data_IF_087824513912
#
_entry.id   IF_087824513912
#
_cell.length_a   1.000
_cell.length_b   1.000
_cell.length_c   1.000
_cell.angle_alpha   90.00
_cell.angle_beta   90.00
_cell.angle_gamma   90.00
#
_symmetry.space_group_name_H-M   'P 1'
#
loop_
_entity.id
_entity.type
_entity.pdbx_description
1 polymer ?
#
# COMPACT_ATOMS: atom_id res chain seq x y z
N UNK A 1 -56.90 23.63 -20.24
CA UNK A 1 -55.99 24.04 -19.77
C UNK A 1 -55.42 22.70 -19.24
N UNK A 2 -54.38 22.19 -19.93
CA UNK A 2 -53.69 21.33 -19.36
C UNK A 2 -52.35 21.42 -18.75
N UNK A 3 -52.19 21.07 -17.75
CA UNK A 3 -50.72 21.21 -16.93
C UNK A 3 -50.02 20.07 -16.88
N UNK A 4 -49.01 20.48 -17.91
CA UNK A 4 -48.18 19.36 -18.08
C UNK A 4 -47.00 19.56 -16.61
N UNK A 5 -47.31 18.19 -15.40
CA UNK A 5 -46.42 18.15 -14.08
C UNK A 5 -44.95 17.45 -15.24
N UNK A 6 -43.97 17.91 -15.67
CA UNK A 6 -42.58 17.67 -15.31
C UNK A 6 -41.69 17.17 -14.22
N UNK A 7 -42.00 15.38 -13.83
CA UNK A 7 -41.16 14.87 -12.90
C UNK A 7 -39.78 14.97 -13.42
N UNK A 8 -38.93 15.80 -12.95
CA UNK A 8 -37.55 15.22 -13.20
C UNK A 8 -37.14 14.18 -11.72
N UNK A 9 -36.46 13.32 -12.63
CA UNK A 9 -36.05 11.94 -11.85
C UNK A 9 -34.57 12.88 -11.62
N UNK A 10 -34.65 12.16 -10.23
CA UNK A 10 -33.19 13.05 -10.02
C UNK A 10 -32.84 11.70 -9.86
N UNK A 11 -31.74 11.19 -10.55
CA UNK A 11 -30.57 9.72 -10.22
C UNK A 11 -29.87 10.25 -8.73
N UNK A 12 -29.48 8.59 -8.38
CA UNK A 12 -29.30 8.99 -6.50
C UNK A 12 -27.57 9.51 -7.37
N UNK A 13 -26.93 10.05 -6.87
CA UNK A 13 -25.42 10.82 -7.11
C UNK A 13 -24.74 9.04 -6.94
N UNK A 14 -24.57 8.23 -7.64
CA UNK A 14 -23.76 6.99 -7.68
C UNK A 14 -22.30 7.58 -6.77
N UNK A 15 -21.99 6.83 -5.48
CA UNK A 15 -21.21 7.18 -5.01
C UNK A 15 -19.44 6.55 -5.66
N UNK A 16 -18.78 7.69 -5.55
CA UNK A 16 -16.93 6.70 -6.13
C UNK A 16 -16.35 5.37 -5.74
N UNK A 17 -16.21 4.83 -6.75
CA UNK A 17 -16.02 3.34 -6.71
C UNK A 17 -14.74 2.84 -5.78
N UNK A 18 -14.33 1.61 -5.62
CA UNK A 18 -13.33 1.92 -4.10
C UNK A 18 -11.49 1.94 -5.23
N UNK A 19 -12.40 1.55 -6.48
CA UNK A 19 -10.88 2.05 -7.98
C UNK A 19 -10.65 3.63 -7.60
N UNK A 20 -11.72 4.16 -7.82
CA UNK A 20 -11.55 5.62 -7.69
C UNK A 20 -11.11 6.24 -6.57
N UNK A 21 -11.60 5.72 -5.01
CA UNK A 21 -10.96 6.25 -4.22
C UNK A 21 -9.75 5.94 -3.96
N UNK A 22 -9.11 5.01 -4.32
CA UNK A 22 -7.55 4.20 -4.66
C UNK A 22 -6.65 5.02 -5.25
N UNK A 23 -7.19 5.19 -5.99
CA UNK A 23 -6.43 6.56 -7.62
C UNK A 23 -5.55 7.72 -6.32
N UNK A 24 -4.44 8.26 -6.61
CA UNK A 24 -3.50 9.09 -5.88
C UNK A 24 -2.63 8.74 -5.36
N UNK A 25 -1.79 9.25 -4.77
CA UNK A 25 -0.54 9.47 -3.88
C UNK A 25 -1.27 9.63 -2.35
N UNK A 26 -0.35 8.81 -1.73
CA UNK A 26 -0.62 7.76 0.12
C UNK A 26 0.66 7.90 0.64
N UNK A 27 0.69 8.70 1.44
CA UNK A 27 1.70 8.50 2.86
C UNK A 27 1.33 7.84 3.67
N UNK A 28 2.49 7.36 4.22
CA UNK A 28 2.14 5.90 5.17
C UNK A 28 2.17 7.11 6.65
N UNK A 29 1.24 6.63 7.61
CA UNK A 29 0.44 6.78 9.01
C UNK A 29 1.27 5.60 9.85
N UNK A 30 1.07 4.36 9.54
CA UNK A 30 1.65 3.06 11.04
C UNK A 30 1.83 2.08 9.61
N UNK A 31 2.47 1.19 9.88
CA UNK A 31 2.84 -0.16 9.30
C UNK A 31 2.85 -1.23 10.95
N UNK A 32 1.90 -2.24 11.12
CA UNK A 32 2.13 -3.08 12.02
C UNK A 32 1.80 -4.13 11.92
N UNK A 33 1.71 -4.90 12.42
CA UNK A 33 1.56 -6.44 12.05
C UNK A 33 0.80 -7.55 13.20
N UNK A 34 -0.46 -7.83 13.04
CA UNK A 34 -0.71 -8.98 13.77
C UNK A 34 -0.34 -10.74 13.99
N UNK A 35 -0.04 -10.74 15.30
CA UNK A 35 1.07 -11.98 15.44
C UNK A 35 0.04 -12.86 16.41
N UNK A 36 -0.66 -13.39 15.98
CA UNK A 36 -1.70 -14.51 16.71
C UNK A 36 -2.52 -13.49 17.70
N UNK A 37 -3.38 -12.45 16.92
CA UNK A 37 -4.34 -11.60 17.03
C UNK A 37 -3.66 -10.32 17.82
N UNK A 38 -2.55 -10.38 18.14
CA UNK A 38 -2.21 -9.43 19.22
C UNK A 38 -1.31 -8.38 17.69
N UNK A 39 -1.58 -7.26 18.54
CA UNK A 39 -0.80 -6.09 17.12
C UNK A 39 0.79 -5.95 17.74
N UNK A 40 1.64 -6.04 16.68
CA UNK A 40 2.99 -5.70 17.06
C UNK A 40 3.30 -4.79 16.05
N UNK A 41 4.55 -3.87 16.27
CA UNK A 41 5.29 -3.44 15.70
C UNK A 41 5.88 -3.65 14.27
N UNK A 42 5.50 -3.39 13.37
CA UNK A 42 5.97 -3.35 11.86
C UNK A 42 7.34 -3.70 11.75
N UNK A 43 7.81 -5.15 10.87
CA UNK A 43 9.20 -5.50 10.67
C UNK A 43 10.40 -4.17 10.62
N UNK A 44 9.85 -3.28 10.07
CA UNK A 44 10.87 -2.01 9.89
C UNK A 44 10.84 -1.07 10.76
N UNK A 45 10.14 -0.95 12.07
CA UNK A 45 9.87 -0.38 13.29
C UNK A 45 9.17 1.18 13.14
N UNK A 46 10.10 2.23 13.22
CA UNK A 46 9.24 3.84 12.89
C UNK A 46 9.79 3.53 11.55
N UNK A 47 8.25 3.99 10.67
CA UNK A 47 8.61 3.82 9.35
C UNK A 47 8.11 5.03 8.55
N UNK A 48 8.46 5.47 7.63
CA UNK A 48 8.35 6.31 6.37
C UNK A 48 7.56 5.63 5.12
N UNK A 49 6.63 6.13 3.82
CA UNK A 49 6.48 5.30 3.08
C UNK A 49 5.42 6.14 1.90
N UNK A 50 6.02 5.74 0.44
CA UNK A 50 4.71 6.40 -0.55
C UNK A 50 4.21 4.87 -0.92
N UNK A 51 2.59 4.89 -1.31
CA UNK A 51 1.50 4.50 -2.12
C UNK A 51 1.14 5.47 -3.47
N UNK A 52 1.31 4.63 -4.10
CA UNK A 52 0.56 5.58 -5.22
C UNK A 52 -0.14 4.76 -6.33
N UNK A 53 -1.16 4.83 -6.76
CA UNK A 53 -2.36 4.48 -7.36
C UNK A 53 -2.32 5.31 -9.05
N UNK A 54 -1.91 4.55 -9.83
CA UNK A 54 -2.35 5.67 -10.80
C UNK A 54 -3.94 5.34 -11.69
N UNK A 55 -4.23 6.45 -12.41
CA UNK A 55 -5.26 5.98 -13.17
C UNK A 55 -5.58 4.68 -14.19
N UNK A 56 -4.43 4.39 -14.74
CA UNK A 56 -4.08 3.56 -15.45
C UNK A 56 -3.67 2.24 -15.39
N UNK A 57 -4.05 2.25 -14.08
CA UNK A 57 -3.52 0.76 -13.66
C UNK A 57 -2.27 0.10 -13.20
N UNK A 58 -1.53 1.60 -12.95
CA UNK A 58 -0.19 0.80 -12.13
C UNK A 58 -0.13 1.21 -10.67
N UNK A 59 1.10 0.66 -9.81
CA UNK A 59 1.16 1.05 -8.79
C UNK A 59 2.62 1.05 -8.23
N UNK A 60 3.00 1.83 -7.08
CA UNK A 60 4.09 1.60 -6.30
C UNK A 60 3.83 1.94 -4.51
N UNK A 61 4.62 0.97 -4.16
CA UNK A 61 4.58 0.98 -2.47
C UNK A 61 6.03 0.97 -2.16
N UNK A 62 6.26 2.03 -1.40
CA UNK A 62 7.67 1.82 -0.97
C UNK A 62 7.56 2.25 0.71
N UNK A 63 8.30 1.53 1.48
CA UNK A 63 8.19 1.98 2.63
C UNK A 63 9.78 1.59 3.25
N UNK A 64 10.24 2.45 4.06
CA UNK A 64 11.49 1.89 4.91
C UNK A 64 11.35 2.75 6.25
N UNK A 65 12.20 2.04 6.72
CA UNK A 65 12.51 2.61 8.40
C UNK A 65 13.30 4.01 8.51
N UNK A 66 13.00 4.91 9.21
CA UNK A 66 13.65 5.84 9.71
C UNK A 66 14.93 6.07 10.08
N UNK A 67 15.63 5.07 10.92
CA UNK A 67 16.59 4.88 11.65
C UNK A 67 17.70 4.70 11.06
N UNK A 68 17.54 4.60 8.97
CA UNK A 68 18.37 4.03 8.44
C UNK A 68 19.71 4.83 8.45
N UNK A 69 20.68 4.03 8.68
CA UNK A 69 21.74 4.59 8.88
C UNK A 69 22.45 5.09 6.78
N UNK A 70 23.26 6.15 7.02
CA UNK A 70 23.92 6.46 5.78
C UNK A 70 25.34 5.19 5.59
N UNK A 71 25.59 5.36 4.52
CA UNK A 71 26.45 4.52 3.97
C UNK A 71 27.86 5.64 4.12
N UNK A 72 28.70 4.99 4.53
CA UNK A 72 30.10 5.53 4.88
C UNK A 72 31.11 6.31 3.57
N UNK A 73 30.80 5.63 2.28
CA UNK A 73 31.02 6.23 1.61
C UNK A 73 29.70 6.90 0.50
N UNK A 74 30.49 7.90 -0.25
CA UNK A 74 29.33 8.38 -1.11
C UNK A 74 29.29 7.65 -2.69
N UNK A 75 30.27 6.67 -2.64
CA UNK A 75 29.92 6.23 -3.69
C UNK A 75 29.07 5.21 -4.06
N UNK A 76 28.12 5.54 -4.87
CA UNK A 76 26.63 4.83 -4.88
C UNK A 76 26.25 2.96 -5.38
N UNK A 77 27.90 2.48 -5.67
CA UNK A 77 28.25 1.22 -5.65
C UNK A 77 28.70 0.60 -4.53
N UNK A 78 29.59 1.33 -3.76
CA UNK A 78 30.03 1.46 -2.54
C UNK A 78 29.67 1.08 -1.32
N UNK A 79 30.21 0.71 0.10
CA UNK A 79 29.65 0.36 1.19
C UNK A 79 30.35 -1.22 1.31
N UNK A 80 30.25 -1.72 2.72
CA UNK A 80 30.32 -2.86 3.16
C UNK A 80 29.54 -3.18 2.83
N UNK A 81 29.55 -4.81 3.01
CA UNK A 81 28.28 -6.11 2.84
C UNK A 81 27.26 -5.64 4.20
N UNK A 82 28.05 -5.88 5.40
CA UNK A 82 26.90 -5.47 6.47
C UNK A 82 26.09 -4.27 5.90
N UNK A 83 26.44 -2.94 5.56
CA UNK A 83 25.62 -1.46 5.36
C UNK A 83 24.64 -1.91 4.33
N UNK A 84 24.81 -2.88 3.11
CA UNK A 84 24.04 -3.07 2.05
C UNK A 84 23.06 -4.20 2.73
N UNK A 85 23.53 -5.01 3.54
CA UNK A 85 22.37 -5.95 4.12
C UNK A 85 21.23 -4.74 5.02
N UNK A 86 21.86 -4.10 6.09
CA UNK A 86 20.80 -2.97 6.47
C UNK A 86 19.95 -2.38 5.90
N UNK A 87 20.42 -2.13 4.76
CA UNK A 87 19.56 -1.22 3.64
C UNK A 87 18.93 -1.51 3.11
N UNK A 88 19.15 -3.26 2.35
CA UNK A 88 18.23 -4.35 2.50
C UNK A 88 17.25 -4.54 2.89
N UNK A 89 17.09 -5.03 4.67
CA UNK A 89 16.85 -5.22 5.80
C UNK A 89 15.57 -4.36 6.04
N UNK A 90 15.85 -2.33 6.19
CA UNK A 90 15.24 -1.37 6.54
C UNK A 90 14.59 -0.64 5.24
N UNK A 91 13.92 -1.59 4.55
CA UNK A 91 13.23 -0.98 2.77
C UNK A 91 12.29 -2.06 2.76
N UNK A 92 11.34 -1.72 1.55
CA UNK A 92 10.09 -2.43 1.20
C UNK A 92 9.93 -1.62 0.35
N UNK A 93 10.07 -2.51 -0.69
CA UNK A 93 9.57 -1.60 -2.08
C UNK A 93 9.11 -2.78 -3.35
N UNK A 94 8.08 -1.96 -4.43
CA UNK A 94 7.55 -2.85 -5.57
C UNK A 94 6.70 -2.19 -6.05
N UNK A 95 6.72 -2.06 -7.50
CA UNK A 95 5.94 -2.02 -8.31
C UNK A 95 5.59 -2.53 -9.30
N UNK A 96 4.15 -2.33 -9.77
CA UNK A 96 3.63 -3.16 -10.61
C UNK A 96 2.08 -2.46 -11.33
N UNK A 97 0.92 -3.62 -11.45
CA UNK A 97 0.11 -3.17 -12.21
C UNK A 97 -1.17 -3.34 -10.81
N UNK A 98 -2.57 -3.09 -10.84
CA UNK A 98 -3.23 -3.08 -9.70
C UNK A 98 -4.80 -3.69 -10.40
N UNK A 99 -5.46 -4.63 -9.94
CA UNK A 99 -6.81 -4.66 -10.14
C UNK A 99 -7.71 -4.82 -8.91
N UNK A 100 -8.58 -3.60 -8.90
CA UNK A 100 -9.99 -3.76 -7.78
C UNK A 100 -10.97 -4.71 -7.81
N UNK A 101 -10.84 -5.15 -6.67
CA UNK A 101 -12.27 -5.85 -7.12
C UNK A 101 -12.99 -5.35 -5.75
N UNK A 102 -14.11 -4.56 -6.17
CA UNK A 102 -15.15 -3.61 -5.87
C UNK A 102 -16.07 -4.73 -4.62
N UNK A 103 -16.65 -6.00 -4.79
CA UNK A 103 -17.49 -6.65 -3.98
C UNK A 103 -16.77 -7.04 -2.94
N UNK A 104 -15.21 -7.52 -3.05
CA UNK A 104 -14.76 -8.50 -2.03
C UNK A 104 -13.77 -6.72 -0.98
N UNK A 105 -13.62 -6.12 -1.67
CA UNK A 105 -13.53 -4.55 -1.08
C UNK A 105 -11.64 -4.77 -1.13
N UNK A 106 -11.08 -5.86 -2.18
CA UNK A 106 -9.86 -5.94 -2.29
C UNK A 106 -9.04 -5.19 -3.61
N UNK A 107 -7.74 -4.65 -3.25
CA UNK A 107 -7.10 -4.79 -4.69
C UNK A 107 -5.79 -5.95 -4.41
N UNK A 108 -5.47 -6.27 -5.94
CA UNK A 108 -4.64 -7.49 -5.96
C UNK A 108 -3.38 -6.47 -7.08
N UNK A 109 -1.77 -6.53 -6.05
CA UNK A 109 -1.19 -5.95 -6.99
C UNK A 109 -0.09 -7.12 -7.87
N UNK A 110 -0.25 -7.44 -9.29
CA UNK A 110 0.68 -7.82 -9.79
C UNK A 110 1.99 -7.27 -9.90
N UNK A 111 2.95 -8.16 -9.35
CA UNK A 111 4.46 -7.20 -8.80
C UNK A 111 5.23 -7.17 -10.23
N UNK A 112 5.47 -6.10 -10.61
CA UNK A 112 6.46 -6.33 -12.19
C UNK A 112 7.75 -6.24 -11.77
N UNK A 113 8.16 -4.87 -10.33
CA UNK A 113 9.61 -5.15 -10.11
C UNK A 113 9.83 -4.75 -8.33
N UNK A 114 10.12 -5.36 -7.76
CA UNK A 114 10.23 -6.22 -6.64
C UNK A 114 11.93 -5.51 -5.69
N UNK A 115 12.16 -4.82 -4.47
CA UNK A 115 13.15 -5.17 -3.47
C UNK A 115 13.26 -6.50 -3.20
N UNK A 116 12.37 -7.63 -3.16
CA UNK A 116 12.38 -8.70 -2.56
C UNK A 116 12.26 -9.59 -4.24
N UNK A 117 13.50 -10.39 -4.22
CA UNK A 117 13.13 -10.89 -6.10
C UNK A 117 12.39 -11.74 -6.15
N UNK A 118 12.10 -12.30 -4.60
CA UNK A 118 10.67 -13.54 -4.66
C UNK A 118 9.05 -13.36 -5.26
N UNK A 119 9.25 -11.63 -5.06
CA UNK A 119 8.04 -11.35 -5.33
C UNK A 119 7.77 -11.29 -7.07
N UNK A 120 8.67 -10.69 -7.73
CA UNK A 120 8.61 -10.56 -9.24
C UNK A 120 8.18 -11.45 -10.11
N UNK A 121 7.22 -11.02 -10.30
CA UNK A 121 5.81 -12.08 -11.15
C UNK A 121 4.99 -12.90 -10.07
N UNK A 122 5.07 -12.28 -8.94
CA UNK A 122 3.97 -12.74 -8.14
C UNK A 122 2.38 -11.33 -8.10
N UNK A 123 1.44 -12.09 -7.13
CA UNK A 123 0.86 -11.20 -6.68
C UNK A 123 1.07 -11.08 -5.44
N UNK A 124 -0.06 -9.67 -4.99
CA UNK A 124 0.28 -9.38 -3.85
C UNK A 124 -1.24 -8.95 -3.45
N UNK A 125 -2.25 -9.65 -2.77
CA UNK A 125 -3.39 -9.04 -2.38
C UNK A 125 -3.32 -8.41 -1.37
N UNK A 126 -4.76 -7.24 -1.21
CA UNK A 126 -4.65 -6.92 0.17
C UNK A 126 -6.25 -6.08 0.31
N UNK A 127 -6.90 -6.15 1.12
CA UNK A 127 -8.23 -6.09 1.86
C UNK A 127 -8.21 -4.34 2.04
N UNK A 128 -9.14 -3.68 1.71
CA UNK A 128 -9.25 -2.37 1.59
C UNK A 128 -10.06 -1.85 2.61
N UNK A 129 -9.75 -1.00 3.50
CA UNK A 129 -10.68 0.16 4.22
C UNK A 129 -10.80 1.17 4.28
N UNK A 130 -11.91 2.14 3.29
CA UNK A 130 -11.73 3.71 2.99
C UNK A 130 -12.20 3.92 4.57
N UNK A 131 -11.32 4.77 5.28
CA UNK A 131 -11.61 5.72 6.21
C UNK A 131 -11.84 7.45 5.58
N UNK A 132 -12.80 7.68 5.04
CA UNK A 132 -12.30 9.55 4.69
C UNK A 132 -11.43 9.80 3.97
N UNK A 133 -10.34 9.86 4.37
CA UNK A 133 -8.96 10.40 3.78
C UNK A 133 -7.49 9.76 3.70
N UNK A 134 -8.39 8.91 4.76
CA UNK A 134 -7.28 7.02 5.18
C UNK A 134 -7.66 6.15 4.47
N UNK A 135 -6.59 5.44 3.90
CA UNK A 135 -7.14 3.90 3.70
C UNK A 135 -6.06 2.74 4.65
N UNK A 136 -6.92 1.76 4.94
CA UNK A 136 -6.45 1.06 5.35
C UNK A 136 -6.27 -0.26 4.75
N UNK A 137 -5.41 -1.09 4.67
CA UNK A 137 -4.86 -2.00 3.62
C UNK A 137 -4.30 -3.36 4.18
N UNK A 138 -5.17 -4.31 4.51
CA UNK A 138 -4.64 -5.65 5.04
C UNK A 138 -4.29 -6.79 4.42
N UNK A 139 -3.01 -7.48 4.50
CA UNK A 139 -2.32 -8.46 3.77
C UNK A 139 -3.19 -9.90 4.47
N UNK A 140 -3.34 -10.93 3.70
CA UNK A 140 -3.84 -12.39 3.74
C UNK A 140 -2.61 -12.51 4.96
N UNK A 141 -2.69 -13.70 5.34
CA UNK A 141 -1.58 -14.10 6.20
C UNK A 141 -0.22 -14.49 5.50
N UNK A 142 0.80 -14.11 6.17
CA UNK A 142 2.25 -14.67 5.41
C UNK A 142 2.85 -15.13 6.61
N UNK A 143 4.17 -15.53 6.09
CA UNK A 143 4.90 -15.96 6.79
C UNK A 143 6.12 -14.79 7.06
N UNK A 144 6.51 -14.55 8.05
CA UNK A 144 8.01 -13.48 8.47
C UNK A 144 8.01 -14.01 9.69
N UNK A 145 9.64 -14.09 9.77
CA UNK A 145 10.87 -14.48 10.59
C UNK A 145 10.16 -16.22 11.41
N UNK A 146 9.71 -16.86 10.55
CA UNK A 146 9.09 -18.20 11.20
C UNK A 146 7.96 -18.05 11.87
N UNK A 147 7.24 -16.61 11.90
CA UNK A 147 5.81 -16.60 12.23
C UNK A 147 4.60 -16.23 11.31
N UNK A 148 3.71 -16.76 11.43
CA UNK A 148 2.67 -16.08 10.62
C UNK A 148 1.94 -15.10 11.13
N UNK A 149 1.73 -13.97 10.30
CA UNK A 149 1.29 -12.86 10.30
C UNK A 149 0.69 -11.87 9.25
N UNK A 150 0.11 -10.99 9.80
CA UNK A 150 -1.02 -10.34 9.01
C UNK A 150 -0.36 -9.09 9.02
N UNK A 151 -0.08 -8.38 7.89
CA UNK A 151 0.20 -6.66 8.23
C UNK A 151 -0.86 -5.72 7.79
N UNK A 152 -0.92 -4.84 8.26
CA UNK A 152 -2.03 -3.88 8.64
C UNK A 152 -1.14 -2.62 8.58
N UNK A 153 -1.49 -1.59 7.67
CA UNK A 153 -0.75 -0.38 6.94
C UNK A 153 -1.64 0.31 6.43
N UNK A 154 -1.78 1.58 7.21
CA UNK A 154 -2.82 2.71 7.17
C UNK A 154 -1.78 4.28 6.10
N UNK A 155 -2.54 4.02 5.38
CA UNK A 155 -1.80 5.26 4.32
C UNK A 155 -3.07 6.48 4.94
N UNK A 156 -2.48 7.77 4.83
CA UNK A 156 -3.38 8.76 4.33
C UNK A 156 -2.89 9.69 3.18
N UNK A 157 -4.09 10.26 2.63
CA UNK A 157 -4.05 10.97 1.03
C UNK A 157 -3.36 12.14 1.27
N UNK A 158 -1.93 11.91 0.43
CA UNK A 158 -1.20 13.10 0.20
C UNK A 158 -2.03 14.54 -0.06
N UNK A 159 -1.77 15.38 0.54
CA UNK A 159 -2.05 16.66 0.52
C UNK A 159 -0.91 17.47 -0.35
N UNK A 160 -1.71 18.50 -1.02
CA UNK A 160 -0.67 19.61 -2.22
C UNK A 160 -0.04 20.33 -1.68
#
# INVERSE_FOLDING_TARGET
>A
MLIIVCITSVAPAQGQTLKERLVGTWELVSATSLVGGAEEPGPLGKTTGLLTYSADGYMCANQMGLDRPKFATPDFRGGSVQEKALAFESFVGYCGRYEVNEEERSVVHSVVTSWYPNWTGTTQKRFVEVMGDRIKLTTPPFLSNGKEVIGVIVWERATK
#
